data_IF_870401776602
#
_entry.id   IF_870401776602
#
_cell.length_a   1.000
_cell.length_b   1.000
_cell.length_c   1.000
_cell.angle_alpha   90.00
_cell.angle_beta   90.00
_cell.angle_gamma   90.00
#
_symmetry.space_group_name_H-M   'P 1'
#
loop_
_entity.id
_entity.type
_entity.pdbx_description
1 polymer ?
#
# COMPACT_ATOMS: atom_id res chain seq x y z
N UNK A 1 -5.69 20.48 16.19
CA UNK A 1 -5.77 20.78 14.77
C UNK A 1 -7.09 20.01 14.46
N UNK A 2 -7.20 20.72 13.22
CA UNK A 2 -8.60 19.94 12.63
C UNK A 2 -8.11 18.52 12.09
N UNK A 3 -9.09 17.49 12.21
CA UNK A 3 -9.20 16.16 12.12
C UNK A 3 -8.05 15.80 10.29
N UNK A 4 -9.02 16.33 9.66
CA UNK A 4 -8.32 16.31 7.89
C UNK A 4 -7.20 17.13 8.53
N UNK A 5 -6.90 17.67 9.01
CA UNK A 5 -5.47 18.95 8.42
C UNK A 5 -4.23 17.95 9.36
N UNK A 6 -4.49 17.50 10.43
CA UNK A 6 -3.50 16.18 11.09
C UNK A 6 -3.44 15.14 10.10
N UNK A 7 -4.79 14.34 9.60
CA UNK A 7 -4.43 13.90 8.64
C UNK A 7 -3.43 14.15 7.90
N UNK A 8 -3.29 15.31 7.10
CA UNK A 8 -2.38 15.59 5.87
C UNK A 8 -1.61 15.75 6.15
N UNK A 9 -1.38 16.55 7.45
CA UNK A 9 0.90 16.65 8.16
C UNK A 9 1.04 15.32 8.33
N UNK A 10 0.36 14.40 8.96
CA UNK A 10 0.83 13.71 8.78
C UNK A 10 1.20 12.43 7.69
N UNK A 11 0.69 12.73 6.82
CA UNK A 11 1.35 11.67 5.40
C UNK A 11 2.35 12.66 4.68
N UNK A 12 2.76 13.89 5.29
CA UNK A 12 3.54 14.60 4.59
C UNK A 12 5.23 14.17 5.41
N UNK A 13 4.69 14.61 6.82
CA UNK A 13 5.44 14.00 7.98
C UNK A 13 6.41 12.40 7.86
N UNK A 14 5.32 11.39 7.93
CA UNK A 14 5.71 9.75 7.35
C UNK A 14 6.39 10.09 6.26
N UNK A 15 6.18 10.71 5.17
CA UNK A 15 7.17 10.66 3.44
C UNK A 15 8.52 11.77 4.00
N UNK A 16 8.28 12.58 4.56
CA UNK A 16 9.21 13.26 4.68
C UNK A 16 10.55 12.05 5.78
N UNK A 17 10.00 11.49 7.11
CA UNK A 17 10.79 11.07 7.47
C UNK A 17 11.45 9.47 7.29
N UNK A 18 11.17 9.01 5.93
CA UNK A 18 11.45 7.78 5.67
C UNK A 18 12.11 7.76 4.32
N UNK A 19 11.77 9.04 3.88
CA UNK A 19 12.34 9.34 2.21
C UNK A 19 13.82 10.10 2.45
N UNK A 20 15.25 8.99 1.83
CA UNK A 20 16.25 10.08 1.81
C UNK A 20 16.09 11.08 0.89
N UNK A 21 17.11 12.03 1.42
CA UNK A 21 17.74 13.18 0.50
C UNK A 21 19.00 13.28 0.49
N UNK A 22 19.14 12.18 -0.82
CA UNK A 22 20.61 12.26 -1.38
C UNK A 22 21.17 13.52 -2.00
N UNK A 23 20.81 14.52 -1.85
CA UNK A 23 20.49 15.95 -2.23
C UNK A 23 19.80 16.17 -3.34
N UNK A 24 18.96 15.21 -3.71
CA UNK A 24 17.70 15.56 -4.84
C UNK A 24 16.32 15.66 -4.11
N UNK A 25 15.25 15.81 -4.60
CA UNK A 25 13.91 15.54 -3.75
C UNK A 25 13.48 14.14 -3.22
N UNK A 26 12.89 14.50 -1.74
CA UNK A 26 12.97 13.38 -0.88
C UNK A 26 12.15 12.44 -2.28
N UNK A 27 12.46 11.04 -2.26
CA UNK A 27 11.94 10.30 -2.68
C UNK A 27 12.14 8.73 -1.83
N UNK A 28 11.37 7.89 -1.73
CA UNK A 28 11.02 6.61 -0.95
C UNK A 28 11.85 5.21 -2.46
N UNK A 29 12.92 5.08 -1.89
CA UNK A 29 13.64 3.27 -2.50
C UNK A 29 12.06 2.48 -2.00
N UNK A 30 12.59 1.05 -2.55
CA UNK A 30 11.64 0.01 -2.52
C UNK A 30 11.91 -0.46 -0.98
N UNK A 31 13.21 -0.17 -0.13
CA UNK A 31 12.92 -0.85 1.04
C UNK A 31 12.58 0.25 2.28
N UNK A 32 12.61 1.09 1.45
CA UNK A 32 12.12 2.88 2.57
C UNK A 32 10.44 2.91 2.95
N UNK A 33 9.83 2.29 1.51
CA UNK A 33 8.47 2.21 1.06
C UNK A 33 7.95 1.19 2.28
N UNK A 34 9.08 0.02 2.00
CA UNK A 34 8.67 -1.64 2.68
C UNK A 34 8.84 -1.28 3.93
N UNK A 35 9.66 -0.46 4.96
CA UNK A 35 9.97 -0.09 6.30
C UNK A 35 8.21 0.91 6.15
N UNK A 36 7.74 1.89 5.67
CA UNK A 36 6.60 2.59 6.09
C UNK A 36 5.29 1.97 5.99
N UNK A 37 5.27 0.88 5.21
CA UNK A 37 3.87 0.54 4.95
C UNK A 37 4.53 -1.23 6.08
N UNK A 38 5.17 -1.89 6.67
CA UNK A 38 5.40 -2.62 7.74
C UNK A 38 5.43 -1.72 9.42
N UNK A 39 5.55 0.11 9.49
CA UNK A 39 6.01 0.13 10.39
C UNK A 39 4.50 1.16 11.09
N UNK A 40 4.27 1.88 9.65
CA UNK A 40 3.08 2.51 10.35
C UNK A 40 1.36 1.41 10.02
N UNK A 41 1.73 0.73 8.93
CA UNK A 41 0.31 0.18 9.18
C UNK A 41 0.49 -1.11 10.14
N UNK A 42 -0.38 -0.77 11.20
CA UNK A 42 -0.06 -1.98 12.43
C UNK A 42 -1.58 -2.68 12.02
N UNK A 43 -2.86 -1.94 11.70
CA UNK A 43 -4.04 -3.09 11.32
C UNK A 43 -3.70 -3.93 10.61
N UNK A 44 -4.43 -5.53 11.69
CA UNK A 44 -3.94 -6.50 10.79
C UNK A 44 -4.95 -6.57 9.03
N UNK A 45 -5.75 -5.86 9.30
CA UNK A 45 -7.05 -5.56 8.10
C UNK A 45 -6.05 -5.34 7.11
N UNK A 46 -5.52 -4.29 7.18
CA UNK A 46 -4.70 -3.46 6.38
C UNK A 46 -3.49 -4.35 6.11
N UNK A 47 -2.53 -5.24 6.89
CA UNK A 47 -1.28 -5.81 6.53
C UNK A 47 -1.66 -7.13 5.86
N UNK A 48 -3.09 -7.63 5.51
CA UNK A 48 -3.14 -8.37 5.00
C UNK A 48 -3.25 -8.28 3.94
N UNK A 49 -3.51 -7.03 3.31
CA UNK A 49 -3.54 -6.29 1.82
C UNK A 49 -2.24 -6.06 1.51
N UNK A 50 -0.91 -6.32 2.29
CA UNK A 50 0.34 -5.28 1.99
C UNK A 50 1.20 -6.58 2.54
N UNK A 51 0.91 -8.07 2.04
CA UNK A 51 1.93 -9.07 1.94
C UNK A 51 3.23 -8.50 1.19
N UNK A 52 4.29 -8.90 1.74
CA UNK A 52 5.95 -8.86 1.62
C UNK A 52 6.40 -9.11 -0.06
N UNK A 53 5.18 -10.41 -0.45
CA UNK A 53 5.44 -10.77 -2.29
C UNK A 53 4.67 -9.41 -2.89
N UNK A 54 3.72 -9.07 -2.17
CA UNK A 54 2.68 -7.60 -3.03
C UNK A 54 3.60 -6.34 -2.99
N UNK A 55 4.93 -5.95 -2.27
CA UNK A 55 5.22 -5.24 -2.08
C UNK A 55 5.87 -4.47 -2.96
N UNK A 56 6.89 -5.89 -3.50
CA UNK A 56 7.74 -5.94 -5.42
C UNK A 56 6.22 -4.99 -6.10
N UNK A 57 5.17 -5.75 -6.80
CA UNK A 57 4.53 -5.65 -7.23
C UNK A 57 3.86 -4.37 -6.76
N UNK A 58 3.43 -3.81 -5.45
CA UNK A 58 3.01 -2.44 -4.98
C UNK A 58 4.47 -1.37 -5.46
N UNK A 59 5.01 -1.70 -5.68
CA UNK A 59 6.47 -0.98 -6.34
C UNK A 59 6.08 -0.48 -7.50
N UNK A 60 5.73 -1.80 -8.33
CA UNK A 60 5.70 -1.72 -9.90
C UNK A 60 4.03 -0.58 -10.31
N UNK A 61 3.16 -0.98 -9.40
CA UNK A 61 2.36 -0.26 -9.55
C UNK A 61 1.65 1.23 -9.25
N UNK A 62 3.12 1.39 -8.49
CA UNK A 62 3.37 2.83 -7.60
C UNK A 62 4.17 3.93 -8.32
N UNK A 63 5.36 3.16 -8.98
CA UNK A 63 6.63 3.83 -9.84
C UNK A 63 5.94 3.91 -11.01
N UNK A 64 5.48 5.05 -11.79
CA UNK A 64 4.87 4.96 -13.06
C UNK A 64 5.66 5.57 -13.65
N UNK A 65 6.53 6.61 -13.23
CA UNK A 65 7.90 6.60 -14.45
C UNK A 65 8.98 5.99 -14.69
N UNK A 66 8.93 4.55 -13.80
CA UNK A 66 9.38 3.90 -13.47
C UNK A 66 11.15 4.37 -13.20
N UNK A 67 11.51 4.85 -12.79
CA UNK A 67 12.56 5.23 -12.08
C UNK A 67 13.12 4.63 -11.06
N UNK A 68 12.33 3.65 -10.35
CA UNK A 68 12.92 2.20 -8.95
C UNK A 68 12.50 3.65 -7.98
N UNK A 69 11.99 4.32 -8.10
CA UNK A 69 11.70 5.42 -6.52
C UNK A 69 10.34 5.66 -6.51
N UNK A 70 10.06 6.33 -5.29
CA UNK A 70 8.49 6.95 -5.11
C UNK A 70 8.69 7.93 -4.62
N UNK A 71 8.13 8.95 -5.45
CA UNK A 71 8.17 10.46 -5.06
C UNK A 71 6.77 10.64 -4.18
N UNK A 72 6.77 11.96 -3.55
CA UNK A 72 5.70 11.76 -3.03
C UNK A 72 4.54 11.68 -3.66
N UNK A 73 3.68 12.18 -4.74
CA UNK A 73 2.73 12.34 -5.68
C UNK A 73 2.00 10.54 -5.33
N UNK A 74 2.98 9.76 -6.53
CA UNK A 74 3.41 8.22 -6.17
C UNK A 74 2.56 7.55 -4.65
N UNK A 75 3.55 7.97 -3.48
CA UNK A 75 3.57 7.54 -2.54
C UNK A 75 1.46 7.91 -1.60
N UNK A 76 0.94 9.13 -2.22
CA UNK A 76 -0.06 9.81 -1.63
C UNK A 76 -1.34 9.17 -2.61
N UNK A 77 -0.86 8.27 -3.94
CA UNK A 77 -1.82 7.28 -4.54
C UNK A 77 -1.60 6.09 -3.71
N UNK A 78 -0.32 5.59 -3.19
CA UNK A 78 -0.77 4.23 -2.65
C UNK A 78 -1.50 4.16 -1.49
N UNK A 79 -1.36 5.56 0.00
CA UNK A 79 -1.96 5.69 0.97
C UNK A 79 -3.36 6.22 0.56
N UNK A 80 -3.81 6.92 -0.74
CA UNK A 80 -5.15 6.75 -1.34
C UNK A 80 -5.87 5.51 -1.58
N UNK A 81 -4.96 4.78 -2.56
CA UNK A 81 -5.54 2.71 -2.64
C UNK A 81 -5.81 2.09 -1.40
N UNK A 82 -4.98 2.15 -0.37
CA UNK A 82 -5.54 1.36 0.82
C UNK A 82 -6.38 2.26 1.73
N UNK A 83 -6.66 3.28 1.82
CA UNK A 83 -7.69 3.92 2.41
C UNK A 83 -9.00 4.22 1.35
N UNK A 84 -9.19 3.43 0.10
CA UNK A 84 -10.28 2.93 -0.64
C UNK A 84 -10.63 1.55 -0.18
N UNK A 85 -9.69 0.62 -0.28
CA UNK A 85 -9.58 -0.52 0.26
C UNK A 85 -10.13 -0.49 1.33
N UNK A 86 -9.67 -0.43 2.32
CA UNK A 86 -10.44 -0.21 3.91
C UNK A 86 -11.46 0.37 3.91
N UNK A 87 -12.32 1.35 2.99
CA UNK A 87 -13.54 1.98 3.01
C UNK A 87 -13.90 0.74 2.47
N UNK A 88 -13.84 0.04 1.15
CA UNK A 88 -14.87 -0.73 0.38
C UNK A 88 -15.27 -2.05 1.54
N UNK A 89 -14.26 -2.63 2.59
CA UNK A 89 -14.37 -3.62 3.37
C UNK A 89 -14.83 -3.24 4.28
N UNK A 90 -14.78 -2.07 5.02
CA UNK A 90 -15.66 -1.44 6.23
C UNK A 90 -17.16 -1.02 5.71
N UNK A 91 -17.92 -0.41 4.39
CA UNK A 91 -18.70 -0.68 3.59
C UNK A 91 -19.57 -1.75 3.20
N UNK A 92 -18.65 -3.22 3.16
CA UNK A 92 -19.33 -4.26 2.62
C UNK A 92 -19.93 -4.28 1.43
N UNK A 93 -19.29 -2.87 0.64
CA UNK A 93 -19.29 -2.85 -1.40
C UNK A 93 -18.52 -3.75 -2.26
N UNK A 94 -17.76 -4.51 -1.44
CA UNK A 94 -16.03 -5.07 -2.13
C UNK A 94 -16.34 -6.44 -2.79
N UNK A 95 -17.73 -7.19 -2.82
CA UNK A 95 -17.98 -8.83 -2.62
C UNK A 95 -17.95 -9.09 -4.77
N UNK A 96 -16.66 -8.86 -5.04
CA UNK A 96 -16.75 -9.97 -6.36
C UNK A 96 -15.71 -10.98 -5.86
N UNK A 97 -15.54 -11.70 -5.34
CA UNK A 97 -14.80 -13.21 -5.35
C UNK A 97 -15.04 -13.94 -7.02
N UNK A 98 -14.02 -13.47 -7.55
CA UNK A 98 -14.50 -14.92 -8.65
C UNK A 98 -13.05 -15.16 -8.39
N UNK A 99 -12.85 -16.83 -8.63
CA UNK A 99 -13.64 -17.78 -8.75
C UNK A 99 -13.38 -19.08 -8.44
N UNK A 100 -13.94 -19.74 -7.83
CA UNK A 100 -13.50 -21.15 -7.24
C UNK A 100 -12.41 -21.99 -8.52
N UNK A 101 -11.10 -22.37 -7.57
CA UNK A 101 -11.41 -23.71 -8.25
C UNK A 101 -11.17 -24.52 -6.95
N UNK A 102 -12.64 -25.83 -7.32
CA UNK A 102 -13.02 -27.00 -6.26
C UNK A 102 -11.36 -27.90 -6.74
N UNK A 103 -11.44 -28.88 -5.55
CA UNK A 103 -10.48 -29.65 -5.82
C UNK A 103 -11.43 -31.06 -6.48
N UNK A 104 -11.60 -31.21 -7.87
CA UNK A 104 -11.80 -32.84 -8.42
C UNK A 104 -11.48 -33.84 -7.22
N UNK A 105 -12.45 -34.24 -6.65
CA UNK A 105 -12.39 -35.98 -6.11
C UNK A 105 -12.23 -36.35 -7.33
N UNK A 106 -11.37 -37.12 -7.54
CA UNK A 106 -11.76 -38.37 -8.57
C UNK A 106 -11.49 -39.66 -7.21
N UNK A 107 -12.69 -39.98 -7.09
CA UNK A 107 -12.70 -41.43 -6.72
C UNK A 107 -13.21 -42.77 -7.74
N UNK A 108 -12.73 -43.60 -7.31
CA UNK A 108 -13.00 -45.26 -8.21
C UNK A 108 -12.50 -45.19 -9.53
N UNK A 109 -11.90 -46.00 -9.97
CA UNK A 109 -12.06 -47.86 -9.37
C UNK A 109 -10.55 -48.70 -9.23
#
# INVERSE_FOLDING_TARGET
MARLEQVITNIVDVFLEYADDDGKKPQLNIEELKKVLELEIQSPELKDKINADDIGEAMEMLDKNHDGEVNFREFCRCVCVLARCYYQKKTGKGGKKVKGKEPEAEQED
#
